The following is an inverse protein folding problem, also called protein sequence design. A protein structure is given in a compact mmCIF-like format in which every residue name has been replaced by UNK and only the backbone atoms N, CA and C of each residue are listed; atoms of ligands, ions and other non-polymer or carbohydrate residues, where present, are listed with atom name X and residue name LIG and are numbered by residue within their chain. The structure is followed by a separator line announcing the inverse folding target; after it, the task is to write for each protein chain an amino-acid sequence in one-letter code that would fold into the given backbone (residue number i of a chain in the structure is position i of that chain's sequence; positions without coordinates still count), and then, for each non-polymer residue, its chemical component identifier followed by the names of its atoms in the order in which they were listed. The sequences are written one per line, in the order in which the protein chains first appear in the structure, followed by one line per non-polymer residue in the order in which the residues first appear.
data_IF_518571904119
#
_entry.id   IF_518571904119
#
_cell.length_a   1.000
_cell.length_b   1.000
_cell.length_c   1.000
_cell.angle_alpha   90.00
_cell.angle_beta   90.00
_cell.angle_gamma   90.00
#
_symmetry.space_group_name_H-M   'P 1'
#
loop_
_entity.id
_entity.type
_entity.pdbx_description
1 polymer ?
#
# COMPACT_ATOMS: atom_id res chain seq x y z
N UNK A 1 2.56 -20.76 7.36
CA UNK A 1 1.31 -20.11 8.74
C UNK A 1 -0.07 -20.52 7.68
N UNK A 2 -1.15 -20.97 8.58
CA UNK A 2 -2.45 -21.28 8.16
C UNK A 2 -3.30 -19.45 7.79
N UNK A 3 -4.30 -19.73 7.61
CA UNK A 3 -4.43 -18.19 7.01
C UNK A 3 -5.13 -17.72 8.32
N UNK A 4 -6.46 -18.49 8.68
CA UNK A 4 -6.95 -17.69 10.09
C UNK A 4 -6.42 -17.80 11.37
N UNK A 5 -5.04 -18.66 11.41
CA UNK A 5 -4.14 -17.96 12.79
C UNK A 5 -2.86 -17.30 12.54
N UNK A 6 -2.47 -17.08 11.50
CA UNK A 6 -2.02 -15.53 10.92
C UNK A 6 -3.15 -14.30 11.03
N UNK A 7 -4.55 -14.55 10.97
CA UNK A 7 -5.42 -13.66 10.92
C UNK A 7 -5.58 -13.19 12.64
N UNK A 8 -5.74 -14.12 12.99
CA UNK A 8 -5.48 -13.78 14.64
C UNK A 8 -4.59 -13.49 14.95
N UNK A 9 -3.66 -13.62 14.92
CA UNK A 9 -1.71 -12.85 15.49
C UNK A 9 -2.11 -11.74 14.91
N UNK A 10 -2.92 -11.15 13.83
CA UNK A 10 -2.44 -9.88 13.22
C UNK A 10 -3.59 -8.89 13.92
N UNK A 11 -4.47 -9.58 14.29
CA UNK A 11 -5.78 -9.42 14.62
C UNK A 11 -5.68 -8.63 16.42
N UNK A 12 -4.95 -9.63 17.03
CA UNK A 12 -4.14 -9.62 18.45
C UNK A 12 -3.29 -8.03 18.44
N UNK A 13 -2.33 -8.34 18.10
CA UNK A 13 -1.66 -7.63 17.62
C UNK A 13 -2.45 -5.68 17.75
N UNK A 14 -3.05 -5.52 16.61
CA UNK A 14 -4.10 -4.33 16.25
C UNK A 14 -4.76 -3.85 17.56
N UNK A 15 -5.14 -4.78 18.48
CA UNK A 15 -6.03 -4.35 19.45
C UNK A 15 -5.48 -3.19 20.35
N UNK A 16 -4.03 -3.17 20.32
CA UNK A 16 -3.60 -2.29 20.88
C UNK A 16 -3.44 -0.34 19.82
N UNK A 17 -4.00 -1.18 18.97
CA UNK A 17 -4.37 0.34 18.05
C UNK A 17 -5.90 1.00 18.20
N UNK A 18 -5.64 2.43 18.61
CA UNK A 18 -6.91 2.52 18.83
C UNK A 18 -7.52 2.69 17.35
N UNK A 19 -8.86 2.11 16.68
CA UNK A 19 -9.52 2.49 15.50
C UNK A 19 -8.80 1.30 14.57
N UNK A 20 -8.34 0.48 15.21
CA UNK A 20 -7.76 -0.95 14.26
C UNK A 20 -9.19 -1.81 14.08
N UNK A 21 -9.27 -2.11 12.77
CA UNK A 21 -10.41 -2.80 12.37
C UNK A 21 -10.55 -4.09 12.09
N UNK A 22 -11.18 -5.55 12.39
CA UNK A 22 -11.16 -6.06 11.82
C UNK A 22 -10.32 -6.71 10.07
N UNK A 23 -11.07 -5.22 8.87
CA UNK A 23 -10.95 -5.77 7.86
C UNK A 23 -9.32 -4.84 7.42
N UNK A 24 -8.44 -4.34 8.17
CA UNK A 24 -7.26 -3.91 8.56
C UNK A 24 -6.37 -5.63 8.55
N UNK A 25 -6.88 -5.82 8.92
CA UNK A 25 -5.86 -7.42 9.34
C UNK A 25 -6.13 -8.34 8.37
N UNK A 26 -7.50 -8.61 7.81
CA UNK A 26 -7.91 -9.11 6.41
C UNK A 26 -7.37 -9.32 5.50
N UNK A 27 -7.54 -7.70 4.90
CA UNK A 27 -6.89 -7.39 3.21
C UNK A 27 -5.27 -7.03 3.94
N UNK A 28 -4.57 -7.40 4.54
CA UNK A 28 -3.04 -7.31 5.09
C UNK A 28 -2.72 -8.90 4.81
N UNK A 29 -3.39 -9.45 5.54
CA UNK A 29 -3.26 -11.27 5.31
C UNK A 29 -3.09 -11.45 3.87
N UNK A 30 -4.73 -11.26 3.48
CA UNK A 30 -4.71 -11.63 2.12
C UNK A 30 -3.58 -10.98 0.95
N UNK A 31 -3.61 -9.68 1.01
CA UNK A 31 -2.52 -9.09 0.16
C UNK A 31 -1.01 -9.83 0.36
N UNK A 32 -0.67 -9.98 1.69
CA UNK A 32 0.78 -10.07 2.16
C UNK A 32 0.62 -11.97 1.45
N UNK A 33 -0.39 -12.31 1.42
CA UNK A 33 -0.45 -14.30 0.99
C UNK A 33 0.53 -14.45 -0.43
N UNK A 34 -1.07 -13.54 -1.19
CA UNK A 34 -0.66 -13.50 -2.65
C UNK A 34 0.49 -12.76 -2.87
N UNK A 35 1.39 -11.98 -2.14
CA UNK A 35 2.69 -11.15 -2.65
C UNK A 35 3.32 -12.32 -2.43
N UNK A 36 3.85 -13.02 -1.31
CA UNK A 36 4.53 -14.02 -0.81
C UNK A 36 4.38 -15.06 -1.50
N UNK A 37 3.29 -15.69 -1.73
CA UNK A 37 3.11 -16.82 -2.83
C UNK A 37 3.83 -16.67 -4.24
N UNK A 38 3.59 -15.41 -4.66
CA UNK A 38 3.98 -15.19 -6.11
C UNK A 38 5.23 -14.78 -6.40
N UNK A 39 6.19 -14.73 -5.20
CA UNK A 39 7.47 -14.84 -5.26
C UNK A 39 7.97 -15.91 -4.48
N UNK A 40 7.37 -17.08 -3.97
CA UNK A 40 8.19 -17.86 -3.20
C UNK A 40 9.19 -18.82 -3.71
N UNK A 41 8.94 -19.11 -5.48
CA UNK A 41 9.92 -19.38 -5.86
C UNK A 41 11.37 -19.03 -5.35
N UNK A 42 11.70 -17.70 -5.65
CA UNK A 42 12.96 -17.13 -5.53
C UNK A 42 13.24 -16.89 -4.14
N UNK A 43 12.35 -16.28 -2.72
CA UNK A 43 12.99 -16.69 -1.99
C UNK A 43 13.45 -17.63 -1.68
N UNK A 44 12.50 -19.31 -2.17
CA UNK A 44 13.05 -20.36 -1.54
C UNK A 44 14.87 -20.61 -2.41
N UNK A 45 15.34 -19.44 -3.61
CA UNK A 45 16.25 -19.62 -4.14
C UNK A 45 16.90 -18.55 -3.04
N UNK A 46 16.58 -17.57 -2.38
CA UNK A 46 17.37 -16.67 -1.61
C UNK A 46 17.62 -17.06 -0.18
N UNK A 47 16.82 -17.97 0.14
CA UNK A 47 16.93 -18.52 1.73
C UNK A 47 18.64 -19.59 1.61
N UNK A 48 18.90 -19.73 0.65
CA UNK A 48 20.67 -20.41 0.66
C UNK A 48 21.40 -19.55 1.07
N UNK A 49 21.08 -18.50 0.61
CA UNK A 49 22.22 -17.21 0.60
C UNK A 49 21.89 -16.17 1.94
N UNK A 50 20.49 -16.30 1.87
CA UNK A 50 20.60 -15.13 3.55
C UNK A 50 20.05 -15.61 4.59
N UNK A 51 20.16 -17.19 4.70
CA UNK A 51 19.54 -17.56 5.92
C UNK A 51 17.94 -17.51 6.20
N UNK A 52 16.90 -16.60 5.92
CA UNK A 52 15.76 -16.16 5.66
C UNK A 52 14.71 -17.18 5.34
N UNK A 53 14.26 -18.26 5.86
CA UNK A 53 13.32 -19.25 5.54
C UNK A 53 12.00 -18.44 5.15
N UNK A 54 11.85 -18.74 4.14
CA UNK A 54 10.61 -17.66 3.09
C UNK A 54 9.23 -18.53 4.05
N UNK A 55 9.48 -19.40 4.81
CA UNK A 55 8.21 -20.15 5.83
C UNK A 55 8.98 -19.43 7.18
N UNK A 56 9.13 -18.72 7.65
CA UNK A 56 9.53 -18.65 9.17
C UNK A 56 8.11 -17.34 9.29
N UNK A 57 7.49 -18.09 10.21
CA UNK A 57 5.90 -17.30 11.15
C UNK A 57 6.69 -16.22 11.20
N UNK A 58 8.18 -15.86 11.71
CA UNK A 58 7.95 -14.53 12.51
C UNK A 58 8.32 -13.27 11.72
N UNK A 59 8.66 -14.01 10.14
CA UNK A 59 8.86 -12.95 9.08
C UNK A 59 7.86 -12.39 8.58
N UNK A 60 6.97 -13.38 8.27
CA UNK A 60 5.84 -13.99 7.53
C UNK A 60 4.61 -12.61 8.32
N UNK A 61 4.95 -12.82 10.14
CA UNK A 61 3.67 -12.05 10.57
C UNK A 61 4.15 -10.54 11.03
N UNK A 62 5.70 -10.24 10.90
CA UNK A 62 5.91 -9.00 10.48
C UNK A 62 5.82 -8.30 9.55
N UNK A 63 5.86 -8.97 8.72
CA UNK A 63 5.16 -8.55 7.21
C UNK A 63 3.44 -7.86 7.24
N UNK A 64 3.32 -9.04 7.68
CA UNK A 64 1.31 -8.95 7.27
C UNK A 64 1.17 -7.63 8.35
N UNK A 65 1.63 -7.43 9.45
CA UNK A 65 1.96 -6.03 10.79
C UNK A 65 1.85 -4.68 9.81
N UNK A 66 3.04 -5.06 8.99
CA UNK A 66 3.26 -3.86 8.33
C UNK A 66 2.32 -3.20 7.40
N UNK A 67 1.96 -3.94 6.64
CA UNK A 67 0.94 -4.04 5.65
C UNK A 67 -0.42 -3.58 6.88
N UNK A 68 -1.12 -4.37 7.68
CA UNK A 68 -2.42 -3.96 8.68
C UNK A 68 -1.76 -2.34 8.57
N UNK A 69 -0.79 -2.12 9.69
CA UNK A 69 -0.46 -0.58 9.67
C UNK A 69 -0.70 0.33 8.79
N UNK A 70 -0.14 0.30 7.72
CA UNK A 70 -0.07 0.97 6.21
C UNK A 70 -1.98 1.37 5.96
N UNK A 71 -2.86 -0.17 6.45
CA UNK A 71 -4.41 0.12 5.99
C UNK A 71 -4.78 0.50 7.14
N UNK A 72 -4.78 0.57 8.56
CA UNK A 72 -4.90 1.61 9.43
C UNK A 72 -4.49 2.52 9.49
N UNK A 73 -3.37 3.29 8.95
CA UNK A 73 -2.80 4.88 8.80
C UNK A 73 -3.76 5.50 7.51
N UNK A 74 -3.93 4.45 6.41
CA UNK A 74 -4.78 5.05 5.17
C UNK A 74 -6.36 5.66 6.04
N UNK A 75 -6.81 4.40 7.00
CA UNK A 75 -8.22 4.67 6.94
C UNK A 75 -8.61 5.70 8.32
N UNK A 76 -7.26 6.10 9.21
CA UNK A 76 -6.89 6.91 9.64
C UNK A 76 -7.41 8.38 9.13
N UNK A 77 -6.68 8.57 8.10
CA UNK A 77 -6.57 9.90 7.51
C UNK A 77 -8.09 9.86 6.63
N UNK A 78 -8.61 9.11 6.43
CA UNK A 78 -9.40 9.02 5.54
C UNK A 78 -10.96 9.69 6.41
N UNK A 79 -11.07 8.84 7.43
CA UNK A 79 -12.05 8.56 8.19
C UNK A 79 -12.35 8.76 9.59
N UNK A 80 -11.12 10.01 10.34
CA UNK A 80 -10.87 10.59 11.40
C UNK A 80 -11.03 9.49 12.59
N UNK A 81 -10.39 8.26 12.21
CA UNK A 81 -10.78 7.11 13.19
C UNK A 81 -10.12 7.50 14.80
N UNK A 82 -9.10 8.18 14.25
CA UNK A 82 -8.69 8.39 15.93
C UNK A 82 -8.63 10.26 16.18
N UNK A 83 -8.10 10.96 16.98
CA UNK A 83 -7.75 12.30 17.60
C UNK A 83 -6.75 13.07 16.49
N UNK A 84 -6.39 14.05 15.30
CA UNK A 84 -5.40 14.49 14.95
C UNK A 84 -3.94 14.86 15.84
N UNK A 85 -4.11 15.37 16.84
CA UNK A 85 -3.28 15.29 18.01
C UNK A 85 -2.19 13.37 18.29
N UNK A 86 -3.13 12.42 18.22
CA UNK A 86 -3.25 11.28 18.41
C UNK A 86 -2.31 10.89 17.44
N UNK A 87 -3.13 10.87 16.36
CA UNK A 87 -2.46 10.93 14.55
C UNK A 87 -1.08 11.38 14.47
N UNK A 88 -0.59 12.64 14.93
CA UNK A 88 0.69 13.37 14.34
C UNK A 88 1.50 12.29 15.56
N UNK A 89 1.57 11.91 16.78
CA UNK A 89 1.77 11.46 17.55
C UNK A 89 2.46 9.82 17.18
N UNK A 90 1.15 9.54 16.44
CA UNK A 90 1.90 8.11 15.81
C UNK A 90 2.34 8.37 14.97
N UNK A 91 2.58 8.88 13.80
CA UNK A 91 3.21 9.68 12.69
C UNK A 91 5.01 9.61 12.96
N UNK A 92 5.25 10.55 14.12
CA UNK A 92 5.35 10.55 14.93
C UNK A 92 6.61 9.60 15.47
N UNK A 93 6.07 8.92 15.86
CA UNK A 93 6.62 7.31 16.51
C UNK A 93 6.94 6.39 15.54
N UNK A 94 6.38 6.36 14.40
CA UNK A 94 6.38 5.36 13.25
C UNK A 94 7.63 5.60 12.78
N UNK A 95 8.01 7.10 12.41
CA UNK A 95 9.03 7.66 11.34
C UNK A 95 10.68 7.75 12.41
N UNK A 96 10.90 6.94 13.44
CA UNK A 96 11.87 7.32 14.43
C UNK A 96 12.04 6.07 14.81
N UNK A 97 13.58 5.40 14.96
CA UNK A 97 14.21 4.53 15.35
C UNK A 97 13.92 3.71 17.03
N UNK A 98 13.69 5.04 17.45
CA UNK A 98 13.55 4.69 18.89
C UNK A 98 12.19 5.33 19.19
N UNK A 99 11.14 4.54 19.01
CA UNK A 99 9.78 5.27 19.38
C UNK A 99 9.17 4.91 20.47
N UNK A 100 8.57 6.03 20.95
CA UNK A 100 7.61 5.98 22.52
C UNK A 100 6.39 6.64 21.73
N UNK A 101 5.58 4.94 21.92
CA UNK A 101 4.28 5.11 21.51
C UNK A 101 3.12 5.74 22.78
N UNK A 102 2.32 6.56 21.83
CA UNK A 102 1.40 6.93 22.86
C UNK A 102 0.50 6.27 23.56
N UNK A 103 -0.14 6.43 24.61
CA UNK A 103 -1.20 5.40 25.35
C UNK A 103 -1.82 5.34 24.26
N UNK A 104 -2.34 3.73 23.99
CA UNK A 104 -3.03 2.82 23.27
C UNK A 104 -2.61 2.70 21.86
N UNK A 105 -1.37 3.06 21.56
CA UNK A 105 -0.83 2.86 20.33
C UNK A 105 0.63 1.82 20.28
N UNK A 106 0.64 0.90 21.63
CA UNK A 106 1.74 0.45 22.10
C UNK A 106 2.27 -0.65 20.79
N UNK A 107 1.21 -1.04 19.62
CA UNK A 107 1.79 -2.07 18.54
C UNK A 107 3.04 -1.27 17.81
N UNK A 108 2.66 -0.35 17.53
CA UNK A 108 3.57 1.05 17.10
C UNK A 108 4.86 0.59 17.23
N UNK A 109 5.08 0.82 18.56
CA UNK A 109 6.47 0.91 18.84
C UNK A 109 6.87 -0.49 18.98
N UNK A 110 6.22 -1.49 19.17
CA UNK A 110 6.97 -2.79 19.09
C UNK A 110 7.32 -3.32 17.57
N UNK A 111 6.07 -3.03 17.16
CA UNK A 111 6.33 -3.41 15.22
C UNK A 111 7.87 -2.99 14.92
N UNK A 112 7.80 -1.21 14.98
CA UNK A 112 9.23 -0.81 14.72
C UNK A 112 10.41 -1.86 15.19
N UNK A 113 10.14 -1.99 16.87
CA UNK A 113 11.61 -2.51 17.40
C UNK A 113 11.31 -3.82 17.13
N UNK A 114 10.27 -4.67 16.75
CA UNK A 114 10.22 -5.99 15.62
C UNK A 114 11.41 -5.77 14.75
N UNK A 115 10.70 -4.89 13.82
CA UNK A 115 11.71 -4.98 12.33
C UNK A 115 13.07 -4.28 12.34
N UNK A 116 13.11 -3.37 13.44
CA UNK A 116 14.93 -2.86 13.84
C UNK A 116 15.48 -4.60 14.19
N UNK A 117 14.93 -5.27 14.88
CA UNK A 117 15.64 -6.56 15.18
C UNK A 117 15.69 -7.52 13.74
N UNK A 118 14.73 -7.71 13.61
CA UNK A 118 14.75 -8.66 12.34
C UNK A 118 15.28 -8.38 10.69
N UNK A 119 15.72 -6.99 10.69
CA UNK A 119 16.60 -6.30 9.71
C UNK A 119 17.44 -7.33 9.62
N UNK A 120 17.97 -7.41 8.33
CA UNK A 120 18.84 -8.66 7.13
C UNK A 120 19.95 -7.24 7.34
N UNK A 121 19.39 -6.15 6.21
CA UNK A 121 20.35 -4.75 6.19
C UNK A 121 19.16 -3.80 7.07
N UNK A 122 20.27 -2.92 7.92
CA UNK A 122 19.35 -2.08 8.55
C UNK A 122 19.22 -0.55 7.93
N UNK A 123 20.15 -0.89 6.46
CA UNK A 123 19.76 0.37 6.23
C UNK A 123 18.25 0.38 5.14
N UNK A 124 17.55 -0.66 5.06
CA UNK A 124 16.33 -1.37 4.52
C UNK A 124 15.64 -0.74 6.25
N UNK A 125 15.55 -0.48 7.34
CA UNK A 125 14.83 -0.31 8.69
C UNK A 125 15.34 1.14 8.04
N UNK A 126 15.71 1.62 8.09
CA UNK A 126 16.08 2.64 7.63
C UNK A 126 16.02 4.01 7.22
N UNK A 127 15.34 3.52 5.60
CA UNK A 127 14.59 3.23 5.00
C UNK A 127 12.68 3.45 4.66
N UNK A 128 12.63 2.05 5.19
CA UNK A 128 11.29 1.97 5.82
C UNK A 128 10.74 2.86 6.89
N UNK A 129 11.45 3.90 7.98
CA UNK A 129 10.74 4.91 8.14
C UNK A 129 10.97 6.31 7.32
N UNK A 130 11.69 5.97 6.46
CA UNK A 130 12.03 7.58 5.38
C UNK A 130 10.16 7.44 4.72
N UNK A 131 10.31 6.17 4.02
CA UNK A 131 9.16 5.86 3.34
C UNK A 131 7.94 5.62 4.49
N UNK A 132 7.85 5.63 5.23
CA UNK A 132 6.75 5.96 6.85
C UNK A 132 6.24 7.19 6.54
N UNK A 133 7.59 8.15 6.62
CA UNK A 133 7.03 9.69 6.77
C UNK A 133 6.88 10.16 5.50
N UNK A 134 7.26 9.75 4.01
CA UNK A 134 6.63 9.83 2.56
C UNK A 134 5.30 9.11 2.75
N UNK A 135 4.88 8.38 3.32
CA UNK A 135 3.52 7.66 2.95
C UNK A 135 2.51 8.69 3.94
N UNK A 136 2.74 8.80 5.21
CA UNK A 136 1.82 9.69 5.60
C UNK A 136 1.92 11.05 5.65
N UNK A 137 2.92 11.85 5.11
CA UNK A 137 2.68 12.85 4.36
C UNK A 137 2.05 13.25 3.29
N UNK A 138 2.14 12.28 2.56
CA UNK A 138 1.35 12.21 1.28
C UNK A 138 -0.16 12.21 1.70
N UNK A 139 -0.51 11.24 2.55
CA UNK A 139 -2.04 11.04 2.81
C UNK A 139 -2.26 12.29 3.43
N UNK A 140 -1.87 12.89 4.64
CA UNK A 140 -2.38 14.42 4.89
C UNK A 140 -1.97 15.48 3.88
N UNK A 141 -1.37 15.32 2.69
CA UNK A 141 -1.15 16.25 1.96
C UNK A 141 -2.55 16.16 0.63
N UNK A 142 -2.90 14.78 0.12
CA UNK A 142 -4.03 14.58 -0.20
C UNK A 142 -5.10 15.13 0.47
N UNK A 143 -5.91 14.39 1.90
CA UNK A 143 -6.34 15.09 2.48
C UNK A 143 -6.63 16.81 3.20
N UNK A 144 -5.59 17.38 2.94
CA UNK A 144 -5.39 18.75 3.19
C UNK A 144 -6.15 19.40 1.39
N UNK A 145 -6.17 19.04 0.60
CA UNK A 145 -6.05 19.12 -0.99
C UNK A 145 -7.27 19.31 -1.12
N UNK A 146 -7.93 17.78 -0.86
CA UNK A 146 -9.68 18.11 -0.92
C UNK A 146 -10.37 18.72 0.09
N UNK A 147 -9.90 19.52 0.83
CA UNK A 147 -10.63 20.35 2.08
C UNK A 147 -10.49 21.95 1.65
N UNK A 148 -9.17 21.99 0.67
CA UNK A 148 -9.02 24.08 0.67
C UNK A 148 -9.19 24.38 -0.76
N UNK A 149 -10.42 23.17 -1.70
CA UNK A 149 -10.53 23.98 -2.46
C UNK A 149 -9.46 24.42 -3.73
N UNK A 150 -8.49 24.18 -3.77
CA UNK A 150 -7.29 24.78 -4.49
C UNK A 150 -6.98 22.99 -5.63
N UNK A 151 -7.20 23.32 -6.48
CA UNK A 151 -7.03 21.67 -7.19
C UNK A 151 -5.32 21.91 -7.58
N UNK A 152 -4.92 20.66 -7.27
CA UNK A 152 -3.14 20.43 -8.01
C UNK A 152 -3.83 19.74 -9.27
N UNK A 153 -2.41 20.55 -10.06
CA UNK A 153 -2.39 19.52 -11.83
C UNK A 153 -2.50 18.22 -11.50
N UNK A 154 -2.39 17.40 -12.24
CA UNK A 154 -1.90 16.24 -13.18
C UNK A 154 -0.63 15.28 -11.95
N UNK A 155 0.19 16.51 -12.66
CA UNK A 155 1.80 15.79 -12.03
C UNK A 155 1.65 15.92 -10.65
N UNK A 156 1.30 16.68 -9.83
CA UNK A 156 1.06 17.31 -8.31
C UNK A 156 0.90 15.81 -7.77
N UNK A 157 -0.70 15.80 -8.33
CA UNK A 157 -1.56 14.66 -7.90
C UNK A 157 -0.54 13.08 -7.88
N UNK A 158 -0.19 13.19 -9.30
CA UNK A 158 0.40 12.01 -9.19
C UNK A 158 1.86 11.47 -8.91
N UNK A 159 2.33 12.96 -8.47
CA UNK A 159 3.75 12.67 -7.61
C UNK A 159 3.56 12.21 -6.22
N UNK A 160 2.25 12.69 -5.53
CA UNK A 160 1.48 12.70 -4.01
C UNK A 160 0.96 11.14 -4.33
N UNK A 161 0.58 11.09 -5.55
CA UNK A 161 -0.14 9.66 -5.64
C UNK A 161 0.90 8.07 -5.85
N UNK A 162 2.02 8.55 -6.18
CA UNK A 162 3.02 7.51 -5.81
C UNK A 162 3.77 7.35 -4.54
N UNK A 163 3.63 8.54 -3.79
CA UNK A 163 4.15 7.99 -2.16
C UNK A 163 2.88 7.18 -1.61
N UNK A 164 1.32 8.04 -1.78
CA UNK A 164 0.33 7.62 -1.02
C UNK A 164 -0.02 5.91 -1.10
N UNK A 165 0.51 5.52 -2.88
CA UNK A 165 0.18 3.88 -2.66
C UNK A 165 0.84 3.20 -1.85
N UNK A 166 1.95 3.52 -1.32
CA UNK A 166 2.76 2.49 -0.06
C UNK A 166 3.57 1.42 -0.75
N UNK A 167 3.82 1.26 -1.95
CA UNK A 167 4.67 0.33 -2.57
C UNK A 167 5.85 0.15 -2.26
N UNK A 168 6.36 1.64 -1.80
CA UNK A 168 7.98 1.99 -1.59
C UNK A 168 8.60 0.98 0.03
N UNK A 169 7.24 1.31 0.68
CA UNK A 169 6.94 0.21 2.15
C UNK A 169 7.01 -0.95 2.00
N UNK A 170 6.04 -1.14 0.97
CA UNK A 170 5.64 -2.87 1.12
C UNK A 170 7.42 -3.39 0.19
N UNK A 171 7.72 -2.93 -0.81
CA UNK A 171 8.85 -3.67 -0.98
C UNK A 171 10.08 -3.60 0.44
N UNK A 172 10.51 -2.27 0.68
CA UNK A 172 11.30 -1.99 1.85
C UNK A 172 11.12 -2.88 2.93
N UNK A 173 9.71 -3.24 2.93
CA UNK A 173 9.67 -4.14 4.18
C UNK A 173 10.10 -5.81 4.01
N UNK A 174 9.84 -6.13 2.38
CA UNK A 174 9.75 -7.17 2.03
C UNK A 174 11.46 -7.38 2.05
N UNK A 175 12.37 -6.73 1.69
CA UNK A 175 14.11 -6.79 1.71
C UNK A 175 14.45 -6.23 3.01
N UNK A 176 14.19 -5.46 3.97
CA UNK A 176 14.59 -6.00 5.42
C UNK A 176 14.49 -7.10 5.95
N UNK A 177 13.37 -7.53 5.78
CA UNK A 177 13.28 -9.15 6.35
C UNK A 177 13.23 -10.57 5.27
N UNK A 178 13.48 -10.30 4.25
CA UNK A 178 13.74 -11.53 3.37
C UNK A 178 15.85 -11.40 3.02
N UNK A 179 15.97 -10.26 2.88
CA UNK A 179 17.33 -9.92 2.56
C UNK A 179 17.66 -9.41 0.78
N UNK A 180 16.58 -8.53 0.04
CA UNK A 180 16.38 -8.25 -0.80
C UNK A 180 17.24 -7.40 -2.00
N UNK A 181 18.42 -6.85 -0.63
CA UNK A 181 19.48 -6.12 -0.95
C UNK A 181 18.64 -4.69 -1.65
N UNK A 182 17.53 -4.23 -1.75
CA UNK A 182 17.15 -2.71 -1.75
C UNK A 182 17.46 -1.56 -1.95
N UNK A 183 18.65 -1.99 -0.63
CA UNK A 183 19.39 -0.41 0.03
C UNK A 183 20.48 -0.48 -1.34
N UNK A 184 21.34 -1.81 -1.66
CA UNK A 184 22.30 -1.28 -2.75
C UNK A 184 21.56 -1.16 -4.20
N UNK A 185 20.31 -1.78 -4.65
CA UNK A 185 19.74 -0.96 -6.07
C UNK A 185 18.97 -0.03 -5.74
N UNK A 186 18.76 0.09 -4.59
CA UNK A 186 18.42 2.04 -4.86
C UNK A 186 19.11 3.13 -5.40
N UNK A 187 20.73 3.06 -5.49
CA UNK A 187 21.99 3.65 -6.05
C UNK A 187 21.92 3.05 -7.64
N UNK A 188 20.97 2.46 -8.36
CA UNK A 188 21.07 2.12 -10.05
C UNK A 188 19.54 3.38 -9.96
N UNK A 189 19.75 4.43 -10.86
CA UNK A 189 18.87 4.97 -11.44
C UNK A 189 17.39 4.36 -12.42
N UNK A 190 17.88 3.05 -12.33
CA UNK A 190 16.67 2.61 -13.33
C UNK A 190 16.18 1.64 -12.35
N UNK A 191 16.61 1.28 -10.98
CA UNK A 191 16.27 0.78 -10.01
C UNK A 191 14.80 1.73 -9.36
N UNK A 192 15.45 2.98 -9.38
CA UNK A 192 14.48 3.75 -8.27
C UNK A 192 13.39 4.45 -9.63
N UNK A 193 13.66 4.18 -11.39
CA UNK A 193 12.64 3.70 -12.07
C UNK A 193 11.62 3.33 -12.29
N UNK A 194 12.25 2.03 -12.01
CA UNK A 194 11.31 0.97 -11.85
C UNK A 194 9.94 1.14 -10.70
N UNK A 195 10.71 1.32 -9.37
CA UNK A 195 9.89 1.44 -8.27
C UNK A 195 8.97 2.81 -8.19
N UNK A 196 9.32 3.97 -8.97
CA UNK A 196 8.68 4.73 -9.11
C UNK A 196 7.67 4.82 -10.44
N UNK A 197 7.65 3.63 -11.53
CA UNK A 197 7.23 3.31 -12.49
C UNK A 197 5.80 2.51 -11.68
N UNK A 198 6.29 1.59 -11.14
CA UNK A 198 4.96 0.59 -10.77
C UNK A 198 3.71 1.62 -9.45
N UNK A 199 4.53 2.32 -8.91
CA UNK A 199 3.96 3.18 -7.85
C UNK A 199 2.71 3.59 -8.95
N UNK A 200 2.74 4.29 -9.85
CA UNK A 200 2.48 5.26 -10.54
C UNK A 200 1.47 4.56 -11.55
N UNK A 201 1.90 2.97 -11.76
CA UNK A 201 0.54 2.02 -12.47
C UNK A 201 -0.25 2.04 -10.72
N UNK A 202 0.06 1.45 -9.85
CA UNK A 202 -0.71 1.09 -8.81
C UNK A 202 -1.92 2.16 -8.39
N UNK A 203 -1.00 3.61 -8.41
CA UNK A 203 -2.23 4.43 -7.85
C UNK A 203 -3.16 4.72 -9.01
N UNK A 204 -3.18 4.71 -10.24
CA UNK A 204 -3.85 4.82 -11.03
C UNK A 204 -4.46 4.23 -11.96
N UNK A 205 -4.44 2.64 -11.14
CA UNK A 205 -5.18 1.06 -11.18
C UNK A 205 -6.15 1.97 -9.63
N UNK A 206 -5.93 2.00 -9.00
CA UNK A 206 -6.51 2.54 -7.74
C UNK A 206 -7.49 3.29 -7.81
N UNK A 207 -7.18 4.40 -8.28
CA UNK A 207 -8.25 5.56 -8.73
C UNK A 207 -9.21 4.88 -10.05
N UNK A 208 -9.04 4.67 -11.45
CA UNK A 208 -9.78 4.46 -11.88
C UNK A 208 -10.84 3.53 -11.50
N UNK A 209 -10.35 1.96 -10.86
CA UNK A 209 -11.15 1.47 -9.89
C UNK A 209 -11.94 2.13 -8.85
N UNK A 210 -11.67 2.47 -7.97
CA UNK A 210 -12.09 3.48 -7.16
C UNK A 210 -13.46 4.50 -7.31
N UNK A 211 -13.03 4.87 -8.58
CA UNK A 211 -13.77 6.56 -9.23
C UNK A 211 -15.16 6.30 -8.93
N UNK A 212 -15.93 5.71 -9.23
CA UNK A 212 -17.64 5.66 -8.97
C UNK A 212 -18.12 5.56 -7.60
N UNK A 213 -17.09 4.40 -6.75
CA UNK A 213 -17.36 4.61 -5.23
C UNK A 213 -16.70 6.04 -4.24
N UNK A 214 -15.76 6.71 -5.18
CA UNK A 214 -15.69 7.82 -4.98
C UNK A 214 -16.35 9.08 -4.93
N UNK A 215 -16.87 8.97 -5.99
CA UNK A 215 -17.92 9.96 -6.56
C UNK A 215 -19.40 10.07 -5.22
N UNK A 216 -19.62 8.72 -5.69
CA UNK A 216 -20.41 8.37 -4.59
C UNK A 216 -20.47 8.46 -3.30
N UNK A 217 -19.70 9.36 -2.51
CA UNK A 217 -19.36 9.55 -1.07
C UNK A 217 -18.95 10.72 -1.73
N UNK A 218 -18.69 11.69 -2.08
CA UNK A 218 -18.14 12.85 -2.76
C UNK A 218 -16.44 13.34 -2.25
N UNK A 219 -16.10 11.33 -2.05
CA UNK A 219 -14.47 11.91 -2.56
C UNK A 219 -13.65 12.31 -3.53
N UNK A 220 -13.16 13.51 -3.09
CA UNK A 220 -12.21 14.21 -4.07
C UNK A 220 -10.63 14.08 -4.72
N UNK A 221 -10.01 13.80 -3.96
CA UNK A 221 -8.84 12.67 -3.88
C UNK A 221 -8.58 11.58 -4.58
N UNK A 222 -9.30 11.37 -6.24
CA UNK A 222 -9.09 10.61 -6.91
C UNK A 222 -8.85 11.46 -8.45
N UNK A 223 -7.70 10.80 -9.38
CA UNK A 223 -6.86 11.27 -10.61
C UNK A 223 -8.90 11.71 -11.68
N UNK A 224 -9.32 10.89 -12.05
CA UNK A 224 -10.65 10.69 -12.75
C UNK A 224 -11.32 11.85 -12.18
N UNK A 225 -11.93 12.03 -10.49
CA UNK A 225 -12.48 13.13 -10.18
C UNK A 225 -11.57 14.70 -10.54
N UNK A 226 -10.58 14.32 -9.94
CA UNK A 226 -9.32 15.84 -10.50
C UNK A 226 -9.68 16.23 -11.67
N UNK A 227 -9.36 15.49 -12.44
CA UNK A 227 -9.13 15.90 -14.10
C UNK A 227 -10.28 16.56 -14.68
N UNK A 228 -11.67 16.09 -14.39
CA UNK A 228 -13.02 16.25 -14.76
C UNK A 228 -13.71 17.54 -14.31
N UNK A 229 -13.01 17.72 -12.89
CA UNK A 229 -12.91 18.98 -11.89
C UNK A 229 -12.69 20.22 -12.81
N UNK A 230 -11.52 19.38 -13.17
CA UNK A 230 -10.38 21.26 -14.14
C UNK A 230 -10.70 20.94 -15.38
N UNK A 231 -11.39 20.12 -16.18
CA UNK A 231 -11.07 19.57 -17.70
C UNK A 231 -12.59 19.51 -17.69
N UNK A 232 -14.06 19.37 -17.37
CA UNK A 232 -15.32 18.91 -17.66
C UNK A 232 -15.47 18.17 -19.18
N UNK A 233 -14.52 18.72 -20.22
CA UNK A 233 -14.90 18.06 -22.03
C UNK A 233 -13.67 16.95 -21.85
N UNK A 234 -12.90 16.85 -20.72
CA UNK A 234 -11.63 15.89 -21.21
C UNK A 234 -12.34 14.39 -20.98
N UNK A 235 -11.60 13.41 -21.67
CA UNK A 235 -12.34 11.52 -21.53
C UNK A 235 -11.52 11.67 -20.68
N UNK A 236 -11.78 11.91 -19.78
CA UNK A 236 -10.48 11.60 -18.22
C UNK A 236 -10.33 10.19 -18.31
N UNK A 237 -11.33 9.32 -17.94
CA UNK A 237 -11.36 7.65 -18.00
C UNK A 237 -10.04 7.32 -19.14
N UNK A 238 -10.61 7.72 -20.12
CA UNK A 238 -10.00 6.80 -21.47
C UNK A 238 -8.11 7.68 -21.29
N UNK A 239 -8.32 8.79 -21.14
CA UNK A 239 -7.07 9.25 -20.85
C UNK A 239 -5.75 8.80 -19.99
N UNK A 240 -6.37 8.66 -18.35
CA UNK A 240 -5.95 7.66 -17.64
C UNK A 240 -5.36 6.07 -18.27
N UNK A 241 -5.94 5.88 -18.78
CA UNK A 241 -5.81 3.88 -19.79
C UNK A 241 -4.77 4.44 -20.72
N UNK A 242 -5.14 5.29 -21.13
CA UNK A 242 -3.73 5.56 -21.73
C UNK A 242 -2.32 5.80 -21.34
N UNK A 243 -2.36 6.86 -20.43
CA UNK A 243 -1.64 6.85 -19.10
C UNK A 243 -0.87 5.55 -18.52
N UNK A 244 -1.95 4.55 -18.01
CA UNK A 244 -1.22 3.16 -17.28
C UNK A 244 -0.93 2.23 -18.38
N UNK A 245 -1.47 2.58 -19.55
CA UNK A 245 -0.57 1.56 -20.31
C UNK A 245 0.98 1.60 -20.86
N UNK A 246 0.62 3.74 -20.97
CA UNK A 246 2.17 3.88 -21.07
C UNK A 246 3.47 3.89 -20.15
N UNK A 247 2.86 4.08 -18.69
CA UNK A 247 3.56 3.74 -17.63
C UNK A 247 4.02 2.05 -17.57
N UNK A 248 3.17 1.14 -18.02
CA UNK A 248 3.33 -0.36 -18.27
C UNK A 248 4.28 -0.86 -19.56
N UNK A 249 4.19 -0.30 -20.20
CA UNK A 249 5.22 -0.29 -21.24
C UNK A 249 6.91 0.19 -20.85
N UNK A 250 6.93 1.37 -20.47
CA UNK A 250 8.10 1.69 -20.08
C UNK A 250 8.57 1.20 -19.17
N UNK A 251 7.93 0.40 -18.23
CA UNK A 251 8.09 -0.45 -17.23
C UNK A 251 8.64 -1.83 -17.67
N UNK A 252 7.95 -2.45 -18.44
CA UNK A 252 8.32 -3.69 -19.00
C UNK A 252 9.57 -3.66 -19.81
N UNK A 253 9.74 -2.31 -20.51
CA UNK A 253 10.86 -2.19 -21.59
C UNK A 253 12.30 -1.94 -20.01
N UNK A 254 12.03 -1.20 -19.18
CA UNK A 254 13.30 -1.48 -18.48
C UNK A 254 13.40 -2.41 -17.72
N UNK A 255 12.60 -3.41 -17.08
CA UNK A 255 12.53 -4.38 -16.77
C UNK A 255 13.24 -5.59 -17.67
N UNK A 256 13.42 -5.42 -18.97
CA UNK A 256 13.81 -6.35 -19.92
C UNK A 256 15.46 -5.70 -19.89
N UNK A 257 15.68 -4.42 -20.13
CA UNK A 257 17.14 -3.56 -20.11
C UNK A 257 17.73 -3.83 -18.69
N UNK A 258 17.55 -3.84 -17.77
CA UNK A 258 18.36 -3.85 -16.59
C UNK A 258 18.89 -5.36 -15.83
N UNK A 259 18.09 -6.37 -16.35
CA UNK A 259 17.83 -7.79 -15.55
C UNK A 259 18.38 -7.50 -14.16
N UNK A 260 17.17 -7.07 -13.42
CA UNK A 260 17.25 -6.76 -11.84
C UNK A 260 17.43 -7.96 -10.82
N UNK A 261 17.93 -8.38 -10.25
CA UNK A 261 18.09 -9.43 -9.17
C UNK A 261 17.17 -10.41 -9.31
N UNK A 262 16.78 -11.49 -9.42
CA UNK A 262 15.20 -12.14 -10.00
C UNK A 262 14.36 -11.63 -9.38
N UNK A 263 14.12 -12.35 -7.62
CA UNK A 263 12.98 -11.92 -7.00
C UNK A 263 12.35 -10.11 -7.05
N UNK A 264 12.98 -9.52 -7.53
CA UNK A 264 12.52 -8.00 -7.72
C UNK A 264 11.69 -8.10 -9.34
N UNK A 265 12.15 -8.70 -10.29
CA UNK A 265 11.41 -8.83 -12.06
C UNK A 265 9.63 -9.54 -11.37
N UNK A 266 9.80 -10.80 -10.47
CA UNK A 266 8.72 -11.40 -10.03
C UNK A 266 7.62 -10.39 -8.93
N UNK A 267 8.84 -10.03 -8.24
CA UNK A 267 8.00 -9.23 -6.71
C UNK A 267 7.37 -7.87 -7.72
N UNK A 268 7.73 -7.21 -8.89
CA UNK A 268 7.36 -6.04 -9.77
C UNK A 268 6.04 -6.52 -10.86
N UNK A 269 6.50 -7.35 -11.42
CA UNK A 269 5.18 -8.07 -11.79
C UNK A 269 3.89 -8.32 -11.16
N UNK A 270 3.94 -9.14 -9.79
CA UNK A 270 3.05 -9.53 -8.74
C UNK A 270 2.43 -8.46 -9.08
N UNK A 271 3.32 -7.12 -8.20
CA UNK A 271 2.57 -5.85 -8.10
C UNK A 271 1.69 -5.12 -9.15
N UNK A 272 1.61 -5.82 -10.47
CA UNK A 272 1.16 -5.11 -11.37
C UNK A 272 -0.17 -5.76 -11.43
N UNK A 273 -0.53 -7.10 -11.26
CA UNK A 273 -1.44 -7.70 -10.65
C UNK A 273 -2.48 -8.21 -9.69
N UNK A 274 -1.28 -7.55 -8.85
CA UNK A 274 -2.63 -7.64 -7.38
C UNK A 274 -3.77 -7.07 -7.29
N UNK A 275 -3.79 -5.90 -8.43
CA UNK A 275 -5.11 -5.50 -8.20
C UNK A 275 -6.27 -6.60 -8.47
N UNK A 276 -6.15 -7.38 -9.30
CA UNK A 276 -7.03 -8.28 -9.95
C UNK A 276 -7.23 -9.20 -9.11
N UNK A 277 -6.28 -9.53 -8.04
CA UNK A 277 -6.41 -10.69 -7.07
C UNK A 277 -7.51 -10.28 -5.83
N UNK A 278 -6.76 -8.66 -5.78
CA UNK A 278 -7.86 -7.46 -4.67
C UNK A 278 -9.22 -7.76 -4.70
N UNK A 279 -9.68 -7.65 -6.02
CA UNK A 279 -10.89 -6.84 -6.54
C UNK A 279 -11.72 -8.52 -6.79
N UNK A 280 -11.05 -9.50 -7.26
CA UNK A 280 -12.14 -10.73 -7.16
C UNK A 280 -12.20 -11.39 -6.05
N UNK A 281 -11.47 -11.11 -4.96
CA UNK A 281 -11.42 -11.69 -3.48
C UNK A 281 -11.83 -10.54 -2.45
N UNK A 282 -11.56 -9.44 -2.53
CA UNK A 282 -12.10 -8.74 -1.45
C UNK A 282 -13.60 -8.64 -1.62
N UNK A 283 -14.12 -8.86 0.13
CA UNK A 283 -15.32 -9.16 0.76
C UNK A 283 -16.18 -7.51 1.10
N UNK A 284 -15.71 -6.85 1.17
CA UNK A 284 -15.92 -5.46 1.14
C UNK A 284 -15.50 -4.20 0.66
N UNK A 285 -14.39 -4.17 0.84
CA UNK A 285 -13.07 -2.52 0.78
C UNK A 285 -12.99 -2.50 -0.85
N UNK A 286 -13.18 -3.39 -1.48
CA UNK A 286 -12.91 -3.24 -3.08
C UNK A 286 -14.02 -3.51 -4.05
N UNK A 287 -15.29 -4.17 -3.63
CA UNK A 287 -16.20 -4.99 -4.12
C UNK A 287 -16.82 -4.15 -4.51
N UNK A 288 -17.27 -3.67 -6.04
CA UNK A 288 -18.14 -2.59 -6.27
C UNK A 288 -19.33 -3.55 -6.66
N UNK A 289 -20.03 -3.03 -5.63
CA UNK A 289 -21.89 -3.62 -5.26
C UNK A 289 -22.31 -2.46 -6.01
N UNK A 290 -21.99 -2.65 -8.08
CA UNK A 290 -23.36 -2.36 -8.83
C UNK A 290 -24.46 -3.34 -8.91
N UNK A 291 -25.81 -3.18 -8.13
CA UNK A 291 -26.91 -3.48 -8.63
C UNK A 291 -27.84 -3.34 -7.52
N UNK A 292 -28.14 -2.01 -7.59
CA UNK A 292 -29.41 -1.21 -7.52
C UNK A 292 -30.57 -2.05 -7.91
N UNK A 293 -31.15 -3.05 -7.07
CA UNK A 293 -32.25 -3.93 -7.80
C UNK A 293 -33.27 -3.22 -6.69
N UNK A 294 -34.28 -2.34 -7.80
CA UNK A 294 -35.64 -1.81 -7.24
C UNK A 294 -36.60 -2.91 -7.36
N UNK A 295 -36.54 -3.57 -6.24
CA UNK A 295 -37.72 -4.82 -6.21
C UNK A 295 -38.49 -3.13 -5.67
N UNK A 296 -40.22 -2.29 -6.85
CA UNK A 296 -41.02 -2.48 -6.08
C UNK A 296 -41.74 -3.39 -5.69
N UNK A 297 -42.08 -3.93 -4.85
CA UNK A 297 -43.44 -4.19 -4.15
C UNK A 297 -44.48 -3.54 -4.60
N UNK A 298 -45.42 -3.86 -5.45
CA UNK A 298 -46.64 -3.71 -5.51
C UNK A 298 -47.47 -3.67 -4.57
N UNK A 299 -48.50 -3.41 -4.14
CA UNK A 299 -49.85 -3.54 -2.72
C UNK A 299 -50.50 -4.30 -3.11
N UNK A 300 -51.02 -5.44 -3.03
CA UNK A 300 -52.10 -6.54 -3.37
C UNK A 300 -53.59 -5.54 -3.19
N UNK A 301 -54.41 -5.66 -4.07
CA UNK A 301 -55.79 -5.07 -3.78
C UNK A 301 -56.22 -6.09 -3.06
#
# INVERSE_FOLDING_TARGET
MKTEFALELVLDWGRSLSGFAADHAVEAVRGGQYILESIQPWLDELNARTFRDPRDETLILAFYRELALLFWLDDCHDHDLIAPEQLAAVELALAQEAPRAPSGFESCAAQRASLAQLAYDRRDYIQLLDDTRRYCGALRAGHTQAATGKQWSYAEYLDNGVASIAYTNVFCCLSLLWGLDMACLRRRPAFRQAVWLISAIGRLQNDLHGCDRDRSIGETDNSVILLLRRYPAMPAAKFLNDELAGLTRMLRRLLVEEHFPSAWGALIDAMTGIRTHFYETSRSRYRSDGTGSTARTEPPA
#
